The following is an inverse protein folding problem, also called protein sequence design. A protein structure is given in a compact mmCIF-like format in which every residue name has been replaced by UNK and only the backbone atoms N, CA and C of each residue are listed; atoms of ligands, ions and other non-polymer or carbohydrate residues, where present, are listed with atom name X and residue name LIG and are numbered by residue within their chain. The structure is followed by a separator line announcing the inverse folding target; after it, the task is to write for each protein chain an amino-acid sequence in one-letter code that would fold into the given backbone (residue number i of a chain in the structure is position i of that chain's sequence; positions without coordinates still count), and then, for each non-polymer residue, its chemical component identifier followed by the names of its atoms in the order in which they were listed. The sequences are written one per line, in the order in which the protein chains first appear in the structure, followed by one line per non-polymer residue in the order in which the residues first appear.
data_IF_429088209982
#
_entry.id   IF_429088209982
#
_cell.length_a   1.000
_cell.length_b   1.000
_cell.length_c   1.000
_cell.angle_alpha   90.00
_cell.angle_beta   90.00
_cell.angle_gamma   90.00
#
_symmetry.space_group_name_H-M   'P 1'
#
loop_
_entity.id
_entity.type
_entity.pdbx_description
1 polymer ?
#
# COMPACT_ATOMS: atom_id res chain seq x y z
N UNK A 1 20.81 -29.47 -5.91
CA UNK A 1 21.15 -27.86 -6.46
C UNK A 1 20.76 -26.87 -5.51
N UNK A 2 21.70 -26.13 -4.96
CA UNK A 2 21.14 -24.82 -3.93
C UNK A 2 20.41 -23.73 -4.96
N UNK A 3 19.22 -23.74 -4.74
CA UNK A 3 18.60 -22.45 -5.38
C UNK A 3 19.01 -21.40 -4.52
N UNK A 4 19.77 -20.68 -5.82
CA UNK A 4 20.49 -18.99 -5.43
C UNK A 4 19.23 -18.69 -3.88
N UNK A 5 19.58 -18.42 -3.04
CA UNK A 5 18.37 -17.71 -1.94
C UNK A 5 18.66 -16.52 -2.71
N UNK A 6 17.36 -15.56 -3.26
CA UNK A 6 17.86 -14.19 -3.53
C UNK A 6 18.12 -13.33 -2.53
N UNK A 7 19.48 -13.00 -2.53
CA UNK A 7 20.46 -12.02 -1.19
C UNK A 7 19.04 -10.95 -0.89
N UNK A 8 18.72 -10.80 0.15
CA UNK A 8 17.44 -10.16 0.93
C UNK A 8 17.99 -8.70 0.51
N UNK A 9 17.81 -8.15 -0.87
CA UNK A 9 17.89 -7.01 -0.83
C UNK A 9 17.33 -5.77 -0.01
N UNK A 10 17.85 -5.77 1.20
CA UNK A 10 17.38 -4.91 2.15
C UNK A 10 17.30 -3.02 1.75
N UNK A 11 16.67 -2.96 0.68
CA UNK A 11 16.03 -1.69 0.25
C UNK A 11 15.64 -0.96 1.33
N UNK A 12 15.33 -0.97 2.40
CA UNK A 12 14.76 -0.27 3.53
C UNK A 12 15.81 0.06 4.52
N UNK A 13 16.86 -0.54 4.20
CA UNK A 13 18.49 0.07 4.74
C UNK A 13 18.73 1.13 3.90
N UNK A 14 18.40 0.90 2.37
CA UNK A 14 19.01 2.69 1.22
C UNK A 14 17.81 3.03 0.85
N UNK A 15 16.38 3.19 2.29
CA UNK A 15 16.18 4.14 1.93
C UNK A 15 16.33 5.23 2.48
N UNK A 16 16.09 6.30 1.47
CA UNK A 16 16.53 7.80 1.77
C UNK A 16 15.10 8.50 2.27
N UNK A 17 15.02 9.55 2.84
CA UNK A 17 13.93 10.75 3.02
C UNK A 17 14.81 11.83 2.32
N UNK A 18 13.89 12.75 1.62
CA UNK A 18 14.20 13.53 0.96
C UNK A 18 13.62 14.55 1.51
N UNK A 19 13.67 15.67 1.85
CA UNK A 19 12.61 17.19 2.05
C UNK A 19 12.85 18.45 0.76
N UNK A 20 12.26 18.35 0.01
CA UNK A 20 11.58 19.36 -1.03
C UNK A 20 10.82 20.38 0.05
N UNK A 21 11.90 21.64 -0.69
CA UNK A 21 10.76 22.97 -0.45
C UNK A 21 10.13 23.43 -1.30
N UNK A 22 8.62 23.63 -1.44
CA UNK A 22 7.99 24.08 -2.68
C UNK A 22 8.06 25.70 -2.53
N UNK A 23 8.37 26.17 -3.23
CA UNK A 23 7.79 27.53 -3.44
C UNK A 23 6.76 27.62 -4.02
N UNK A 24 5.53 27.89 -3.98
CA UNK A 24 4.16 28.28 -4.11
C UNK A 24 3.67 27.49 -5.76
N UNK A 25 4.14 26.41 -5.86
CA UNK A 25 3.59 25.78 -6.76
C UNK A 25 4.34 25.36 -7.91
N UNK A 26 5.65 25.08 -7.53
CA UNK A 26 6.60 24.51 -8.41
C UNK A 26 7.64 23.65 -7.58
N UNK A 27 7.44 22.62 -8.05
CA UNK A 27 7.63 21.37 -7.78
C UNK A 27 9.72 21.66 -8.40
N UNK A 28 10.78 21.50 -7.41
CA UNK A 28 12.12 21.46 -7.65
C UNK A 28 12.81 20.31 -8.53
N UNK A 29 12.01 18.94 -8.76
CA UNK A 29 12.12 17.92 -9.26
C UNK A 29 10.91 17.28 -10.23
N UNK A 30 11.67 16.36 -11.45
CA UNK A 30 10.73 15.81 -12.17
C UNK A 30 10.47 14.43 -11.93
N UNK A 31 9.17 13.88 -12.16
CA UNK A 31 9.20 12.50 -12.00
C UNK A 31 9.04 11.80 -13.37
N UNK A 32 10.15 10.89 -13.47
CA UNK A 32 10.25 9.62 -14.71
C UNK A 32 9.56 8.29 -14.00
N UNK A 33 9.52 7.88 -15.39
CA UNK A 33 8.99 6.09 -15.17
C UNK A 33 7.53 6.48 -14.93
N UNK A 34 6.86 5.11 -14.04
CA UNK A 34 5.41 5.66 -13.96
C UNK A 34 5.11 4.25 -14.10
N UNK A 35 4.09 3.21 -13.71
CA UNK A 35 3.34 2.03 -13.55
C UNK A 35 2.60 1.92 -15.01
N UNK A 36 2.04 3.03 -15.79
CA UNK A 36 1.47 2.64 -16.83
C UNK A 36 2.73 2.57 -18.06
N UNK A 37 3.89 2.65 -17.50
CA UNK A 37 5.11 2.39 -18.46
C UNK A 37 5.69 0.76 -17.82
N UNK A 38 4.98 0.48 -16.74
CA UNK A 38 5.84 -1.06 -15.90
C UNK A 38 6.68 -0.80 -15.13
N UNK A 39 7.20 0.69 -14.74
CA UNK A 39 8.24 0.62 -14.48
C UNK A 39 7.86 1.65 -12.92
N UNK A 40 9.19 1.11 -12.23
CA UNK A 40 9.03 2.69 -10.70
C UNK A 40 9.01 4.04 -10.97
N UNK A 41 8.39 4.80 -10.35
CA UNK A 41 8.64 6.26 -10.55
C UNK A 41 9.77 6.22 -9.76
N UNK A 42 11.01 7.35 -10.34
CA UNK A 42 12.47 8.13 -10.55
C UNK A 42 12.14 8.80 -10.31
N UNK A 43 13.11 9.40 -9.46
CA UNK A 43 13.48 11.02 -10.16
C UNK A 43 13.83 10.99 -11.24
N UNK A 44 13.43 11.94 -12.05
CA UNK A 44 14.39 12.44 -13.09
C UNK A 44 15.28 14.16 -12.78
N UNK A 45 14.94 14.94 -13.55
CA UNK A 45 15.78 16.14 -13.44
C UNK A 45 15.40 16.66 -12.14
N UNK A 46 16.17 17.03 -11.37
CA UNK A 46 16.23 18.17 -10.38
C UNK A 46 16.94 18.90 -10.56
N UNK A 47 16.12 20.53 -10.63
CA UNK A 47 16.63 21.71 -10.50
C UNK A 47 16.82 22.05 -8.94
N UNK A 48 16.70 21.50 -8.21
CA UNK A 48 17.41 22.59 -6.74
C UNK A 48 18.21 21.25 -6.16
N UNK A 49 19.53 21.30 -6.19
CA UNK A 49 20.71 20.49 -5.76
C UNK A 49 20.80 20.39 -4.35
N UNK A 50 19.90 21.13 -3.47
CA UNK A 50 19.80 21.24 -2.36
C UNK A 50 18.48 20.38 -1.63
N UNK A 51 17.89 20.00 -2.86
CA UNK A 51 16.30 18.99 -2.33
C UNK A 51 17.04 17.71 -1.60
N UNK A 52 18.04 17.27 -1.74
CA UNK A 52 18.53 16.03 -1.02
C UNK A 52 18.48 14.36 -2.05
N UNK A 53 17.91 14.97 -3.24
CA UNK A 53 17.11 13.87 -4.22
C UNK A 53 18.17 14.11 -5.31
N UNK A 54 18.82 12.46 -5.89
CA UNK A 54 19.28 12.53 -6.75
C UNK A 54 18.35 11.55 -8.06
N UNK A 55 19.09 12.00 -9.16
CA UNK A 55 18.80 11.23 -10.32
C UNK A 55 18.74 9.70 -10.57
N UNK A 56 17.37 9.09 -10.89
CA UNK A 56 17.61 8.01 -11.03
C UNK A 56 17.02 7.25 -9.45
N UNK A 57 16.63 7.94 -8.75
CA UNK A 57 16.29 7.23 -7.17
C UNK A 57 14.90 7.25 -7.12
N UNK A 58 14.14 5.68 -6.89
CA UNK A 58 12.67 5.05 -6.66
C UNK A 58 12.00 5.95 -5.72
N UNK A 59 11.09 6.71 -6.38
CA UNK A 59 10.10 7.21 -5.17
C UNK A 59 9.14 6.09 -4.51
N UNK A 60 9.31 5.51 -3.72
CA UNK A 60 8.14 5.07 -2.49
C UNK A 60 6.88 5.54 -2.26
N UNK A 61 6.88 6.91 -1.33
CA UNK A 61 6.52 7.74 -1.14
C UNK A 61 6.31 9.44 -0.90
N UNK A 62 5.53 10.17 -0.85
CA UNK A 62 4.87 11.75 -0.95
C UNK A 62 4.03 12.20 -0.27
N UNK A 63 5.17 13.04 0.78
CA UNK A 63 4.09 13.66 1.78
C UNK A 63 2.72 12.74 2.70
N UNK A 64 3.95 11.16 3.05
CA UNK A 64 3.36 10.40 3.50
C UNK A 64 1.74 9.49 2.90
N UNK A 65 1.80 9.22 1.46
CA UNK A 65 0.90 8.49 0.78
C UNK A 65 2.24 7.82 -0.21
N UNK A 66 1.90 6.72 -0.22
CA UNK A 66 2.42 5.30 -0.63
C UNK A 66 2.41 5.78 -2.54
N UNK A 67 3.84 6.24 -3.22
CA UNK A 67 3.13 6.53 -5.14
C UNK A 67 3.79 5.46 -5.53
N UNK A 68 4.40 4.44 -4.64
CA UNK A 68 4.60 3.26 -5.28
C UNK A 68 3.80 2.73 -6.30
N UNK A 69 3.86 2.38 -7.50
CA UNK A 69 2.94 1.90 -8.47
C UNK A 69 1.82 2.72 -8.99
N UNK A 70 2.03 4.40 -8.80
CA UNK A 70 1.33 5.34 -8.98
C UNK A 70 1.52 5.65 -11.19
N UNK A 71 0.75 5.85 -11.52
CA UNK A 71 0.92 6.49 -13.00
C UNK A 71 1.84 7.30 -13.12
N UNK A 72 3.03 8.25 -13.69
CA UNK A 72 3.88 9.09 -14.07
C UNK A 72 2.47 10.79 -14.11
N UNK A 73 1.63 10.33 -14.79
CA UNK A 73 0.56 11.61 -14.96
C UNK A 73 0.41 11.83 -13.43
N UNK A 74 -0.04 10.62 -12.90
CA UNK A 74 -1.00 10.63 -11.29
C UNK A 74 0.26 10.98 -10.10
N UNK A 75 1.15 11.25 -10.47
CA UNK A 75 2.18 11.47 -9.28
C UNK A 75 2.84 12.74 -9.09
N UNK A 76 2.67 13.04 -11.23
CA UNK A 76 2.91 14.95 -11.51
C UNK A 76 1.83 15.73 -10.66
N UNK A 77 0.45 14.47 -10.60
CA UNK A 77 -1.08 15.74 -10.51
C UNK A 77 -0.51 15.59 -8.81
N UNK A 78 -0.21 14.74 -8.04
CA UNK A 78 -0.09 14.60 -6.49
C UNK A 78 1.35 15.57 -5.92
N UNK A 79 2.05 16.06 -6.84
CA UNK A 79 3.12 16.98 -6.41
C UNK A 79 2.47 17.85 -6.90
N UNK A 80 1.80 18.42 -8.01
CA UNK A 80 1.43 19.96 -8.12
C UNK A 80 0.27 20.28 -6.61
N UNK A 81 -0.63 19.15 -6.44
CA UNK A 81 -1.58 19.37 -5.39
C UNK A 81 -0.76 19.41 -4.18
N UNK A 82 0.67 19.18 -4.05
CA UNK A 82 1.82 19.32 -2.31
C UNK A 82 2.32 20.53 -2.92
N UNK A 83 2.79 20.73 -3.92
CA UNK A 83 3.48 21.96 -4.35
C UNK A 83 2.33 23.70 -3.87
N UNK A 84 1.22 22.96 -4.32
CA UNK A 84 -0.15 24.53 -4.44
C UNK A 84 0.07 24.61 -2.76
N UNK A 85 -0.22 23.24 -2.00
CA UNK A 85 -0.45 23.58 -0.53
C UNK A 85 0.80 24.29 -0.04
N UNK A 86 2.01 23.99 -0.47
CA UNK A 86 3.16 25.24 0.17
C UNK A 86 3.53 24.85 1.26
N UNK A 87 4.84 24.49 1.43
CA UNK A 87 5.55 23.97 2.45
C UNK A 87 6.93 22.83 1.82
N UNK A 88 6.96 22.28 2.53
CA UNK A 88 8.10 20.84 2.81
C UNK A 88 7.09 20.00 2.58
N UNK A 89 7.62 19.14 1.06
CA UNK A 89 7.49 18.05 0.41
C UNK A 89 8.14 16.94 1.09
N UNK A 90 7.78 16.05 1.44
CA UNK A 90 8.66 14.84 2.36
C UNK A 90 8.67 13.63 0.99
N UNK A 91 9.85 12.93 0.78
CA UNK A 91 9.83 12.11 0.30
C UNK A 91 10.48 10.95 0.89
N UNK A 92 10.19 9.65 0.36
CA UNK A 92 10.75 8.70 0.49
C UNK A 92 11.10 8.02 -0.69
N UNK A 93 12.42 8.05 -0.73
CA UNK A 93 12.74 7.33 -1.86
C UNK A 93 14.02 6.16 -1.53
N UNK A 94 14.35 5.20 -2.39
CA UNK A 94 15.33 4.38 -2.53
C UNK A 94 16.37 4.45 -3.74
N UNK A 95 17.47 4.08 -2.89
CA UNK A 95 18.92 4.45 -4.21
C UNK A 95 18.81 3.17 -5.23
N UNK A 96 19.18 3.97 -6.43
CA UNK A 96 19.02 3.33 -7.66
C UNK A 96 19.94 2.12 -7.62
N UNK A 97 19.50 0.92 -8.09
CA UNK A 97 20.36 -0.30 -7.84
C UNK A 97 19.56 -1.33 -7.08
N UNK A 98 19.73 -1.04 -5.58
CA UNK A 98 18.61 -1.57 -4.52
C UNK A 98 17.52 -2.40 -4.78
N UNK A 99 16.46 -0.92 -5.83
CA UNK A 99 15.43 -2.43 -6.27
C UNK A 99 15.10 -2.08 -7.80
N UNK A 100 14.65 -2.85 -7.80
CA UNK A 100 14.70 -3.37 -9.40
C UNK A 100 13.86 -1.94 -10.74
N UNK A 101 14.50 -1.23 -11.68
CA UNK A 101 13.66 -0.75 -12.19
C UNK A 101 12.61 -0.94 -13.11
N UNK A 102 12.14 -2.43 -13.05
CA UNK A 102 10.80 -2.61 -13.45
C UNK A 102 10.47 -3.64 -12.41
N UNK A 103 8.64 -2.22 -12.44
CA UNK A 103 7.82 -3.07 -11.95
C UNK A 103 7.07 -4.27 -11.84
N UNK A 104 6.80 -4.90 -13.37
CA UNK A 104 6.90 -5.50 -13.55
C UNK A 104 7.70 -7.12 -13.35
N UNK A 105 8.76 -6.74 -12.85
CA UNK A 105 9.64 -7.66 -12.71
C UNK A 105 9.75 -7.83 -11.38
N UNK A 106 10.32 -6.90 -10.33
CA UNK A 106 9.63 -6.82 -9.24
C UNK A 106 8.56 -7.24 -8.64
N UNK A 107 7.52 -7.57 -9.15
CA UNK A 107 6.10 -8.03 -8.74
C UNK A 107 6.02 -9.51 -9.05
N UNK A 108 7.17 -10.02 -9.98
CA UNK A 108 7.02 -11.52 -10.56
C UNK A 108 8.31 -11.84 -9.60
N UNK A 109 8.66 -11.38 -8.72
CA UNK A 109 10.17 -11.74 -7.76
C UNK A 109 9.22 -12.67 -6.66
N UNK A 110 9.69 -13.42 -6.45
CA UNK A 110 8.83 -14.04 -5.10
C UNK A 110 9.72 -13.63 -3.84
N UNK A 111 9.53 -12.95 -2.87
CA UNK A 111 9.69 -12.81 -1.43
C UNK A 111 8.89 -13.97 -0.58
N UNK A 112 9.73 -13.97 0.31
CA UNK A 112 9.45 -14.59 1.52
C UNK A 112 8.04 -14.03 2.06
N UNK A 113 6.94 -14.41 2.27
CA UNK A 113 5.89 -13.68 3.18
C UNK A 113 6.01 -13.54 4.43
N UNK A 114 5.96 -12.21 4.83
CA UNK A 114 6.29 -11.17 5.86
C UNK A 114 7.51 -10.36 5.80
N UNK A 115 8.01 -10.30 4.33
CA UNK A 115 9.18 -9.39 4.26
C UNK A 115 8.88 -8.03 3.98
N UNK A 116 10.31 -7.25 3.91
CA UNK A 116 9.82 -6.09 3.50
C UNK A 116 9.10 -5.63 2.01
N UNK A 117 10.23 -6.59 1.57
CA UNK A 117 9.76 -6.79 -0.49
C UNK A 117 8.06 -6.95 -0.12
N UNK A 118 7.71 -8.29 0.15
CA UNK A 118 6.55 -8.57 0.26
C UNK A 118 5.41 -7.48 0.68
N UNK A 119 6.23 -6.14 1.64
CA UNK A 119 4.74 -5.97 2.05
C UNK A 119 5.10 -4.57 0.64
N UNK A 120 6.05 -4.12 0.14
CA UNK A 120 6.13 -3.18 -0.59
C UNK A 120 5.33 -3.72 -2.20
N UNK A 121 5.75 -4.80 -2.53
CA UNK A 121 4.95 -5.91 -3.30
C UNK A 121 3.42 -5.50 -3.03
N UNK A 122 2.99 -5.63 -1.97
CA UNK A 122 1.70 -5.78 -1.83
C UNK A 122 1.05 -3.91 -2.18
N UNK A 123 1.65 -3.19 -1.49
CA UNK A 123 1.37 -1.70 -1.65
C UNK A 123 1.43 -0.92 -3.00
N UNK A 124 2.36 -2.04 -4.10
CA UNK A 124 2.53 -1.23 -4.99
C UNK A 124 1.24 -2.35 -6.22
N UNK A 125 0.98 -3.54 -5.34
CA UNK A 125 -0.54 -4.07 -6.14
C UNK A 125 -1.63 -3.36 -6.02
N UNK A 126 -2.12 -3.10 -4.39
CA UNK A 126 -2.65 -2.07 -4.51
C UNK A 126 -2.96 -0.77 -4.82
N UNK A 127 -1.81 0.07 -5.45
CA UNK A 127 -1.50 1.25 -6.13
C UNK A 127 -2.49 1.10 -7.54
N UNK A 128 -2.09 -0.16 -7.48
CA UNK A 128 -2.06 -0.63 -9.43
C UNK A 128 -3.49 -1.11 -9.36
N UNK A 129 -4.26 -1.95 -8.19
CA UNK A 129 -5.41 -2.39 -8.76
C UNK A 129 -6.81 -1.67 -8.33
N UNK A 130 -6.57 -0.27 -6.98
CA UNK A 130 -7.31 0.39 -6.41
C UNK A 130 -7.57 1.45 -7.94
N UNK A 131 -6.43 1.50 -8.86
CA UNK A 131 -7.29 2.27 -10.35
C UNK A 131 -7.91 1.76 -11.11
N UNK A 132 -8.11 0.01 -11.34
CA UNK A 132 -8.61 -0.60 -12.08
C UNK A 132 -9.94 -0.87 -11.10
N UNK A 133 -10.11 -0.81 -10.17
CA UNK A 133 -11.32 -1.70 -9.41
C UNK A 133 -11.88 -0.75 -8.35
N UNK A 134 -12.81 -0.10 -8.67
CA UNK A 134 -13.47 0.68 -7.32
C UNK A 134 -13.64 0.21 -6.56
N UNK A 135 -13.37 1.21 -5.50
CA UNK A 135 -12.82 0.45 -4.12
C UNK A 135 -14.88 0.53 -2.74
N UNK A 136 -15.22 -0.25 -3.48
CA UNK A 136 -16.79 -0.30 -2.77
C UNK A 136 -16.70 -1.95 -2.37
N UNK A 137 -14.97 -2.80 -2.46
CA UNK A 137 -14.91 -3.91 -2.22
C UNK A 137 -14.58 -4.18 -0.54
N UNK A 138 -13.70 -3.51 -0.27
CA UNK A 138 -12.91 -3.04 1.13
C UNK A 138 -13.44 -2.89 2.48
N UNK A 139 -15.01 -2.67 1.92
CA UNK A 139 -15.84 -2.46 3.28
C UNK A 139 -16.85 -3.95 3.50
N UNK A 140 -16.68 -4.71 2.77
CA UNK A 140 -16.91 -5.79 3.06
C UNK A 140 -16.12 -6.90 2.96
N UNK A 141 -15.06 -6.77 3.93
CA UNK A 141 -14.31 -8.22 4.86
C UNK A 141 -15.67 -7.79 6.05
N UNK A 142 -16.47 -8.98 5.93
CA UNK A 142 -17.21 -9.10 6.95
C UNK A 142 -16.54 -9.44 8.13
N UNK A 143 -15.85 -8.60 8.98
CA UNK A 143 -15.16 -9.06 10.41
C UNK A 143 -16.05 -10.36 11.23
N UNK A 144 -15.14 -10.82 11.48
CA UNK A 144 -15.59 -12.37 12.13
C UNK A 144 -16.62 -11.84 13.29
N UNK A 145 -17.68 -11.35 13.29
CA UNK A 145 -18.23 -11.42 14.41
C UNK A 145 -19.80 -12.08 14.22
N UNK A 146 -19.94 -13.03 14.39
CA UNK A 146 -21.07 -14.33 13.98
C UNK A 146 -20.69 -15.52 14.78
N UNK A 147 -20.27 -15.41 16.16
CA UNK A 147 -20.77 -16.06 17.31
C UNK A 147 -21.18 -15.60 18.47
N UNK A 148 -22.65 -15.39 18.43
CA UNK A 148 -23.29 -15.79 19.51
C UNK A 148 -24.49 -17.21 18.89
N UNK A 149 -24.69 -17.82 19.80
CA UNK A 149 -25.19 -19.27 19.98
C UNK A 149 -26.42 -19.42 20.21
N UNK A 150 -27.24 -18.80 19.69
CA UNK A 150 -29.07 -18.43 20.33
C UNK A 150 -29.96 -20.31 20.64
N UNK A 151 -29.05 -20.46 21.41
CA UNK A 151 -30.04 -21.79 22.27
C UNK A 151 -31.06 -21.47 23.21
N UNK A 152 -32.17 -20.81 22.49
CA UNK A 152 -33.19 -19.85 23.80
C UNK A 152 -34.68 -20.31 22.61
N UNK A 153 -35.05 -21.23 22.12
CA UNK A 153 -36.40 -21.46 21.98
C UNK A 153 -37.49 -22.08 22.89
N UNK A 154 -37.76 -20.83 23.42
CA UNK A 154 -38.98 -21.36 24.20
C UNK A 154 -40.48 -21.20 23.55
N UNK A 155 -41.07 -22.38 23.54
CA UNK A 155 -42.33 -22.46 22.93
C UNK A 155 -43.19 -23.15 24.08
N UNK A 156 -43.88 -22.34 24.68
CA UNK A 156 -44.51 -22.25 25.65
C UNK A 156 -46.25 -23.45 25.69
N UNK A 157 -46.89 -23.53 26.77
CA UNK A 157 -48.06 -23.56 26.40
C UNK A 157 -48.81 -25.50 26.72
N UNK A 158 -48.82 -25.64 27.73
CA UNK A 158 -49.97 -26.33 28.15
C UNK A 158 -51.22 -27.00 27.80
N UNK A 159 -50.84 -28.26 28.33
CA UNK A 159 -52.51 -28.57 29.07
C UNK A 159 -52.19 -30.10 29.31
N UNK A 160 -52.09 -30.35 30.88
CA UNK A 160 -53.65 -30.82 31.56
C UNK A 160 -53.62 -32.48 31.24
N UNK A 161 -52.83 -33.00 32.02
CA UNK A 161 -53.68 -34.43 32.57
C UNK A 161 -53.30 -35.03 34.20
N UNK A 162 -54.16 -35.16 35.36
CA UNK A 162 -53.33 -36.07 36.37
C UNK A 162 -54.00 -37.03 35.87
N UNK A 163 -53.12 -38.29 36.70
CA UNK A 163 -53.60 -38.93 37.86
C UNK A 163 -52.53 -39.58 38.99
N UNK A 164 -52.96 -39.52 39.98
CA UNK A 164 -53.63 -40.13 40.97
C UNK A 164 -53.97 -39.84 42.51
N UNK A 165 -54.96 -39.80 42.59
CA UNK A 165 -54.88 -39.65 44.13
C UNK A 165 -55.70 -40.43 44.85
N UNK A 166 -55.21 -41.44 46.11
CA UNK A 166 -56.69 -42.14 46.44
C UNK A 166 -56.77 -43.28 47.07
N UNK A 167 -56.48 -44.21 47.67
CA UNK A 167 -57.03 -45.14 48.30
C UNK A 167 -57.95 -46.23 47.86
N UNK A 168 -57.66 -47.23 48.12
CA UNK A 168 -58.61 -48.27 48.72
C UNK A 168 -57.63 -49.36 49.41
#
# INVERSE_FOLDING_TARGET
MGEPTPSVSSWETHEREAAVLTAGGAMPATIDGGADRGAFLRIGQVLDDECGLRDGDIVLEVQGKAVSGMTRSDANEWLRMCSMRGGVVSFRLVEAGHLTADLRQYLAMRFPKGSVDHHLQNTIRDNVYLKTVPFDDFANRPALIASPSPSFAANDRRHDDRPASSVV
#
